data_IF_422599916608
#
_entry.id   IF_422599916608
#
_cell.length_a   1.000
_cell.length_b   1.000
_cell.length_c   1.000
_cell.angle_alpha   90.00
_cell.angle_beta   90.00
_cell.angle_gamma   90.00
#
_symmetry.space_group_name_H-M   'P 1'
#
loop_
_entity.id
_entity.type
_entity.pdbx_description
1 polymer ?
#
# COMPACT_ATOMS: atom_id res chain seq x y z
N UNK A 1 1.46 -11.28 -28.50
CA UNK A 1 1.29 -10.56 -27.14
C UNK A 1 0.28 -9.70 -27.84
N UNK A 2 0.08 -9.50 -29.66
CA UNK A 2 -1.05 -9.14 -29.90
C UNK A 2 -2.75 -9.76 -29.73
N UNK A 3 -2.53 -11.17 -29.55
CA UNK A 3 -3.83 -11.46 -28.95
C UNK A 3 -4.13 -10.78 -27.32
N UNK A 4 -3.36 -10.38 -26.63
CA UNK A 4 -3.70 -9.58 -25.37
C UNK A 4 -3.54 -8.20 -25.34
N UNK A 5 -3.54 -7.84 -26.44
CA UNK A 5 -2.79 -6.53 -26.23
C UNK A 5 -4.54 -6.03 -26.78
N UNK A 6 -4.73 -5.49 -25.45
CA UNK A 6 -6.42 -3.99 -25.48
C UNK A 6 -6.01 -2.81 -25.79
N UNK A 7 -6.64 -2.15 -26.95
CA UNK A 7 -6.69 -0.85 -27.42
C UNK A 7 -7.04 -0.20 -26.55
N UNK A 8 -6.44 0.57 -25.77
CA UNK A 8 -6.89 2.18 -24.83
C UNK A 8 -8.19 2.71 -25.34
N UNK A 9 -9.25 1.51 -24.81
CA UNK A 9 -10.64 2.76 -24.91
C UNK A 9 -10.64 3.32 -23.68
N UNK A 10 -11.01 4.87 -24.49
CA UNK A 10 -11.55 5.50 -23.37
C UNK A 10 -12.72 5.63 -23.08
N UNK A 11 -13.42 5.27 -21.60
CA UNK A 11 -14.24 4.85 -20.86
C UNK A 11 -15.16 6.46 -20.27
N UNK A 12 -16.45 7.05 -20.05
CA UNK A 12 -16.60 8.08 -19.16
C UNK A 12 -16.64 7.79 -17.82
N UNK A 13 -16.24 8.23 -17.04
CA UNK A 13 -16.28 7.81 -15.85
C UNK A 13 -15.99 9.15 -14.93
N UNK A 14 -16.33 9.36 -13.11
CA UNK A 14 -15.90 10.51 -12.66
C UNK A 14 -14.28 10.41 -12.43
N UNK A 15 -13.43 9.60 -12.75
CA UNK A 15 -11.37 9.69 -12.33
C UNK A 15 -10.88 8.78 -13.35
N UNK A 16 -9.56 8.93 -13.20
CA UNK A 16 -8.66 8.58 -13.99
C UNK A 16 -8.11 6.97 -13.52
N UNK A 17 -8.10 5.71 -14.29
CA UNK A 17 -7.78 4.88 -14.20
C UNK A 17 -6.63 4.73 -14.58
N UNK A 18 -5.09 4.82 -13.87
CA UNK A 18 -4.12 4.35 -14.56
C UNK A 18 -3.28 3.16 -13.94
N UNK A 19 -3.57 1.98 -15.30
CA UNK A 19 -2.44 0.95 -14.84
C UNK A 19 -1.23 1.00 -15.46
N UNK A 20 -0.36 0.43 -14.17
CA UNK A 20 1.21 -0.08 -14.17
C UNK A 20 1.76 -0.92 -13.16
N UNK A 21 3.14 -1.50 -13.90
CA UNK A 21 3.77 -2.56 -13.86
C UNK A 21 4.73 -2.18 -12.95
N UNK A 22 5.08 -3.30 -12.12
CA UNK A 22 5.72 -3.20 -10.75
C UNK A 22 6.51 -4.56 -10.99
N UNK A 23 7.86 -4.60 -10.44
CA UNK A 23 8.28 -6.05 -10.16
C UNK A 23 10.30 -5.85 -9.76
N UNK A 24 10.70 -7.01 -9.42
CA UNK A 24 12.50 -7.15 -9.12
C UNK A 24 12.84 -6.76 -10.58
N UNK A 25 14.07 -6.34 -10.33
CA UNK A 25 15.42 -6.03 -11.25
C UNK A 25 15.84 -7.35 -11.98
N UNK A 26 15.86 -7.75 -12.92
CA UNK A 26 16.42 -6.88 -13.81
C UNK A 26 14.86 -6.67 -15.02
N UNK A 27 13.92 -7.44 -14.03
CA UNK A 27 12.86 -7.33 -15.70
C UNK A 27 11.69 -5.71 -15.37
N UNK A 28 12.18 -5.26 -14.52
CA UNK A 28 11.91 -3.33 -14.05
C UNK A 28 13.27 -2.86 -13.69
N UNK A 29 13.50 -2.03 -14.23
CA UNK A 29 14.41 -0.80 -14.54
C UNK A 29 14.55 -0.37 -12.76
N UNK A 30 13.26 0.31 -12.90
CA UNK A 30 12.44 0.96 -11.71
C UNK A 30 11.36 0.15 -10.83
N UNK A 31 11.38 1.10 -9.72
CA UNK A 31 10.08 0.58 -8.47
C UNK A 31 8.98 1.47 -8.54
N UNK A 32 8.28 1.39 -9.84
CA UNK A 32 7.51 2.52 -9.90
C UNK A 32 6.70 2.10 -9.06
N UNK A 33 5.80 0.82 -8.73
CA UNK A 33 5.28 0.71 -7.16
C UNK A 33 5.02 1.46 -5.91
N UNK A 34 6.47 1.50 -5.71
CA UNK A 34 7.33 1.91 -4.70
C UNK A 34 7.10 3.01 -4.65
N UNK A 35 7.07 3.87 -5.56
CA UNK A 35 7.59 5.78 -5.87
C UNK A 35 5.65 5.84 -5.97
N UNK A 36 4.85 5.28 -6.86
CA UNK A 36 3.38 5.29 -6.45
C UNK A 36 3.20 5.88 -4.81
N UNK A 37 3.45 4.84 -3.90
CA UNK A 37 3.00 4.82 -2.84
C UNK A 37 3.50 5.97 -2.29
N UNK A 38 4.96 6.01 -2.15
CA UNK A 38 5.51 7.32 -1.45
C UNK A 38 5.20 8.32 -1.77
N UNK A 39 4.51 8.99 -3.52
CA UNK A 39 3.89 9.97 -3.53
C UNK A 39 2.52 10.00 -3.06
N UNK A 40 2.20 8.85 -3.18
CA UNK A 40 0.74 9.64 -2.19
C UNK A 40 0.48 9.42 -0.74
N UNK A 41 1.29 8.87 -0.29
CA UNK A 41 1.45 9.20 1.33
C UNK A 41 2.34 10.51 1.78
N UNK A 42 3.24 11.09 0.80
CA UNK A 42 3.99 12.26 1.14
C UNK A 42 3.36 13.16 1.04
N UNK A 43 2.38 13.22 -0.54
CA UNK A 43 0.82 14.21 -0.44
C UNK A 43 -0.28 14.61 0.38
N UNK A 44 -0.68 13.40 1.19
CA UNK A 44 -1.35 13.10 1.91
C UNK A 44 -1.49 14.46 2.92
N UNK A 45 -3.01 14.52 3.03
CA UNK A 45 -3.34 15.43 3.75
C UNK A 45 -4.61 15.23 4.95
N UNK A 46 -5.47 14.56 4.38
CA UNK A 46 -6.38 13.96 5.63
C UNK A 46 -6.19 13.09 6.31
N UNK A 47 -5.66 11.50 5.09
CA UNK A 47 -5.93 10.04 5.59
C UNK A 47 -4.67 9.81 4.78
N UNK A 48 -4.45 8.51 5.36
CA UNK A 48 -4.05 7.39 4.55
C UNK A 48 -4.40 6.05 5.19
N UNK A 49 -5.06 4.82 4.51
CA UNK A 49 -5.88 3.82 5.10
C UNK A 49 -5.47 2.98 3.59
N UNK A 50 -4.34 1.77 4.42
CA UNK A 50 -3.48 0.87 3.69
C UNK A 50 -4.15 -0.60 4.47
N UNK A 51 -4.24 -1.51 3.23
CA UNK A 51 -4.59 -2.86 3.75
C UNK A 51 -3.71 -3.93 2.75
N UNK A 52 -2.87 -4.59 3.94
CA UNK A 52 -2.04 -5.81 2.93
C UNK A 52 -2.03 -6.68 3.76
N UNK A 53 -1.60 -8.04 3.35
CA UNK A 53 -1.67 -9.07 3.89
C UNK A 53 0.39 -9.35 4.49
N UNK A 54 0.86 -8.50 4.16
CA UNK A 54 2.40 -8.70 4.20
C UNK A 54 2.76 -7.10 4.71
N UNK A 55 2.68 -6.54 5.24
CA UNK A 55 3.84 -5.70 6.01
C UNK A 55 5.34 -5.61 5.83
N UNK A 56 5.62 -5.50 4.93
CA UNK A 56 7.53 -6.30 4.47
C UNK A 56 7.57 -4.61 3.70
N UNK A 57 8.11 -3.73 4.68
CA UNK A 57 8.33 -2.65 4.03
C UNK A 57 10.00 -2.09 4.00
N UNK A 58 10.62 -1.47 3.06
CA UNK A 58 12.03 -1.27 3.15
C UNK A 58 12.02 0.34 4.06
N UNK A 59 13.24 0.61 4.69
CA UNK A 59 13.55 2.04 5.31
C UNK A 59 12.78 3.10 4.86
N UNK A 60 12.81 3.81 3.84
CA UNK A 60 12.29 4.76 3.53
C UNK A 60 10.67 4.69 2.91
N UNK A 61 10.22 3.78 2.95
CA UNK A 61 8.77 3.53 2.54
C UNK A 61 8.11 3.77 4.20
N UNK A 62 8.53 3.18 5.58
CA UNK A 62 8.87 3.37 7.29
C UNK A 62 8.57 4.65 7.19
N UNK A 63 9.55 5.46 6.63
CA UNK A 63 9.99 6.68 6.97
C UNK A 63 8.32 7.84 6.53
N UNK A 64 8.35 7.46 5.45
CA UNK A 64 7.42 8.21 4.70
C UNK A 64 5.72 7.83 5.38
N UNK A 65 5.40 6.48 5.72
CA UNK A 65 4.00 6.67 6.65
C UNK A 65 4.32 6.89 8.11
N UNK A 66 5.82 7.16 8.52
CA UNK A 66 5.44 7.42 9.80
C UNK A 66 6.23 9.54 9.87
N UNK A 67 6.11 9.69 8.78
CA UNK A 67 6.53 10.94 8.66
C UNK A 67 4.57 11.66 8.21
N UNK A 68 3.98 11.09 7.50
CA UNK A 68 2.31 11.53 6.97
C UNK A 68 1.84 10.90 8.82
N UNK A 69 1.82 10.61 9.27
CA UNK A 69 1.53 10.18 11.05
C UNK A 69 1.49 11.71 11.40
N UNK A 70 2.80 11.84 11.80
CA UNK A 70 3.94 12.74 12.61
C UNK A 70 2.84 14.48 11.96
N UNK A 71 3.01 14.15 10.43
CA UNK A 71 2.07 15.71 9.77
C UNK A 71 1.14 15.55 10.63
N UNK A 72 0.20 14.80 11.09
CA UNK A 72 -1.36 15.16 11.48
C UNK A 72 -2.28 14.10 10.45
N UNK A 73 -1.82 13.43 9.88
CA UNK A 73 -2.16 12.61 8.85
C UNK A 73 -3.13 11.59 9.54
N UNK A 74 -4.70 11.05 9.60
CA UNK A 74 -4.68 9.68 9.97
C UNK A 74 -4.39 8.44 9.08
N UNK A 75 -3.29 7.69 9.65
CA UNK A 75 -2.52 6.55 9.13
C UNK A 75 -2.87 5.62 9.45
N UNK A 76 -3.72 4.48 8.81
CA UNK A 76 -4.82 3.15 9.34
C UNK A 76 -3.75 2.15 8.37
N UNK A 77 -3.31 0.78 9.47
CA UNK A 77 -2.78 -0.20 8.67
C UNK A 77 -4.22 -1.33 8.90
N UNK A 78 -4.28 -1.98 8.01
CA UNK A 78 -4.95 -2.90 8.10
C UNK A 78 -4.27 -4.29 7.63
N UNK A 79 -3.74 -5.63 8.66
CA UNK A 79 -3.07 -6.42 8.54
C UNK A 79 -3.54 -8.19 8.72
N UNK A 80 -3.86 -9.16 8.05
CA UNK A 80 -4.00 -10.03 8.47
C UNK A 80 -4.07 -10.74 10.40
N UNK A 81 -4.86 -11.55 11.42
CA UNK A 81 -4.68 -11.86 12.15
C UNK A 81 -3.78 -13.14 12.15
N UNK A 82 -4.93 -13.75 11.41
CA UNK A 82 -4.85 -15.55 10.99
C UNK A 82 -3.81 -15.18 9.85
N UNK A 83 -2.41 -15.74 9.72
CA UNK A 83 -1.71 -15.61 8.77
C UNK A 83 -1.82 -16.69 7.81
N UNK A 84 -1.61 -16.49 6.53
CA UNK A 84 -1.13 -17.56 5.79
C UNK A 84 0.34 -18.43 6.04
N UNK A 85 1.05 -17.73 6.51
CA UNK A 85 2.17 -18.06 6.65
C UNK A 85 2.72 -17.46 8.07
N UNK A 86 2.85 -18.39 9.36
CA UNK A 86 3.47 -18.05 10.63
C UNK A 86 4.75 -17.50 10.57
N UNK A 87 5.64 -17.20 9.80
CA UNK A 87 6.92 -16.62 9.56
C UNK A 87 6.74 -15.06 8.85
N UNK A 88 6.05 -14.96 8.41
CA UNK A 88 5.49 -13.64 7.15
C UNK A 88 4.60 -12.94 7.82
N UNK A 89 4.22 -13.63 9.23
CA UNK A 89 3.61 -12.45 10.09
C UNK A 89 4.16 -11.93 11.01
N UNK A 90 5.36 -13.02 11.79
CA UNK A 90 6.56 -12.45 12.61
C UNK A 90 7.25 -11.15 11.64
N UNK A 91 7.54 -11.37 10.06
CA UNK A 91 7.95 -10.10 10.23
C UNK A 91 7.35 -9.07 9.82
N UNK A 92 5.71 -8.94 9.76
CA UNK A 92 5.05 -7.98 9.30
C UNK A 92 4.34 -7.27 10.67
N UNK A 93 4.91 -7.86 12.10
CA UNK A 93 4.30 -7.68 13.34
C UNK A 93 6.26 -6.94 13.96
N UNK A 94 7.08 -7.26 12.83
CA UNK A 94 8.31 -6.21 13.28
C UNK A 94 8.33 -5.01 13.04
N UNK A 95 7.37 -4.95 11.73
CA UNK A 95 7.40 -3.11 11.96
C UNK A 95 6.58 -2.71 12.38
N UNK A 96 5.66 -3.02 13.37
CA UNK A 96 4.45 -2.38 14.32
C UNK A 96 5.22 -1.48 15.26
N UNK A 97 6.09 -2.02 16.02
CA UNK A 97 6.65 -0.68 16.90
C UNK A 97 6.86 0.49 16.35
N UNK A 98 7.74 0.73 15.41
CA UNK A 98 8.10 1.72 14.64
C UNK A 98 7.03 2.70 14.13
N UNK A 99 6.10 2.23 13.68
CA UNK A 99 5.05 2.51 12.93
C UNK A 99 3.97 3.27 14.05
N UNK A 100 3.64 2.81 14.88
CA UNK A 100 2.79 2.79 16.32
C UNK A 100 3.68 3.80 17.22
N UNK A 101 4.88 4.16 17.59
CA UNK A 101 5.71 4.83 17.87
C UNK A 101 5.23 6.52 17.59
N UNK A 102 5.22 6.59 16.11
CA UNK A 102 4.57 7.56 14.82
C UNK A 102 3.63 7.84 14.94
N UNK A 103 2.53 7.40 15.70
CA UNK A 103 1.24 7.46 15.66
C UNK A 103 0.67 6.69 14.51
N UNK A 104 1.28 5.75 14.01
CA UNK A 104 0.08 4.85 13.23
C UNK A 104 -0.54 4.20 13.81
N UNK A 105 -1.80 3.69 13.21
CA UNK A 105 -2.97 2.83 13.75
C UNK A 105 -2.98 1.91 12.90
N UNK A 106 -2.65 0.75 13.58
CA UNK A 106 -2.67 -0.88 13.42
C UNK A 106 -3.51 -1.93 13.55
N UNK A 107 -4.45 -2.50 12.81
CA UNK A 107 -5.53 -3.29 12.80
C UNK A 107 -5.24 -4.71 12.39
N UNK A 108 -5.52 -5.77 12.77
CA UNK A 108 -5.55 -7.25 12.83
C UNK A 108 -6.49 -7.67 12.23
N UNK A 109 -6.89 -7.71 10.93
CA UNK A 109 -8.54 -8.45 10.36
C UNK A 109 -8.64 -9.65 11.09
N UNK A 110 -9.78 -10.10 12.10
CA UNK A 110 -9.78 -11.76 12.86
C UNK A 110 -10.82 -12.29 12.00
N UNK A 111 -11.63 -11.97 11.06
CA UNK A 111 -12.24 -13.85 10.56
C UNK A 111 -11.49 -14.45 9.13
N UNK A 112 -10.34 -14.06 9.05
CA UNK A 112 -10.03 -15.26 8.22
C UNK A 112 -8.36 -14.27 7.52
N UNK A 113 -7.84 -15.24 6.59
CA UNK A 113 -6.49 -14.63 5.77
C UNK A 113 -7.10 -12.98 4.72
N UNK A 114 -6.85 -12.22 5.21
CA UNK A 114 -7.18 -10.68 3.81
C UNK A 114 -6.07 -10.43 3.22
N UNK A 115 -5.87 -10.88 1.53
CA UNK A 115 -5.10 -10.88 0.70
C UNK A 115 -5.39 -9.56 0.01
N UNK A 116 -5.88 -8.27 0.54
CA UNK A 116 -6.10 -7.20 -0.27
C UNK A 116 -4.99 -6.20 -0.18
N UNK A 117 -4.82 -5.37 -1.27
CA UNK A 117 -3.07 -4.88 -1.27
C UNK A 117 -4.11 -3.61 -2.08
N UNK A 118 -4.24 -2.69 -0.81
CA UNK A 118 -5.34 -1.65 -1.05
C UNK A 118 -4.59 -0.56 -0.52
N UNK A 119 -4.56 1.05 -1.17
CA UNK A 119 -4.18 2.47 -0.19
C UNK A 119 -5.21 3.10 -0.80
N UNK A 120 -6.06 4.18 0.24
CA UNK A 120 -7.10 5.10 -0.21
C UNK A 120 -6.37 6.10 0.67
N UNK A 121 -6.43 7.73 -0.30
CA UNK A 121 -5.63 8.36 0.36
C UNK A 121 -7.06 9.74 0.52
N UNK A 122 -6.91 10.57 0.95
CA UNK A 122 -7.90 11.75 1.27
C UNK A 122 -9.28 11.51 0.41
N UNK A 123 -10.16 10.69 0.30
CA UNK A 123 -10.91 10.42 -0.73
C UNK A 123 -10.53 10.92 -2.01
N UNK A 124 -9.44 10.33 -2.49
CA UNK A 124 -9.16 11.40 -4.10
C UNK A 124 -8.18 10.28 -5.01
N UNK A 125 -7.38 9.58 -4.50
CA UNK A 125 -6.72 8.65 -4.84
C UNK A 125 -6.30 6.71 -3.98
N UNK A 126 -6.76 6.28 -4.96
CA UNK A 126 -6.22 5.22 -4.63
C UNK A 126 -5.43 3.80 -5.38
N UNK A 127 -5.13 3.14 -4.65
CA UNK A 127 -4.00 2.11 -5.38
C UNK A 127 -4.37 0.83 -4.46
N UNK A 128 -4.53 -0.13 -6.13
CA UNK A 128 -5.08 -1.80 -6.07
C UNK A 128 -3.89 -2.50 -6.72
N UNK A 129 -3.56 -3.62 -5.93
CA UNK A 129 -2.71 -4.12 -6.17
C UNK A 129 -3.26 -5.50 -6.55
N UNK A 130 -2.30 -7.10 -6.55
CA UNK A 130 -2.64 -7.64 -6.90
C UNK A 130 -1.63 -8.96 -5.88
#
# INVERSE_FOLDING_TARGET
>A
FDQYHLENQTRSGSGLCIPYGSGPKPIYQMKVGKIVYQNLINQAEDFVYITTPYLIIDYDLTEDIKNAAMRGVDVRIVTPHIPDKKLIQLVTRGAYPDLLSAGVRIFEYTPGFIHSKQMIVDDRFAAVGT
#
